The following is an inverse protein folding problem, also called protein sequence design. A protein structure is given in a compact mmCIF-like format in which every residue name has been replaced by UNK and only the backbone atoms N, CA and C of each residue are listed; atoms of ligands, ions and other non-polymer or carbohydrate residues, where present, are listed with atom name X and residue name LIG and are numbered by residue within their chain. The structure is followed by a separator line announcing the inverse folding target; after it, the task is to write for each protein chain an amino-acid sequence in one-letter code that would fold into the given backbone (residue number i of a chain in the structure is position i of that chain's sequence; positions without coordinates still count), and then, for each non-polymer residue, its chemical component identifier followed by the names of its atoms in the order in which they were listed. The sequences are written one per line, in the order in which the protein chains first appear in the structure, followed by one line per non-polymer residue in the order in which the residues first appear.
data_IF_134370388026
#
_entry.id   IF_134370388026
#
_cell.length_a   1.000
_cell.length_b   1.000
_cell.length_c   1.000
_cell.angle_alpha   90.00
_cell.angle_beta   90.00
_cell.angle_gamma   90.00
#
_symmetry.space_group_name_H-M   'P 1'
#
loop_
_entity.id
_entity.type
_entity.pdbx_description
1 polymer ?
#
# COMPACT_ATOMS: atom_id res chain seq x y z
N UNK A 1 32.31 0.63 -31.68
CA UNK A 1 33.02 0.85 -33.39
C UNK A 1 34.19 -0.55 -33.46
N UNK A 2 35.32 -0.71 -32.64
CA UNK A 2 35.86 -1.65 -33.03
C UNK A 2 34.87 -3.26 -33.34
N UNK A 3 34.25 -3.84 -32.25
CA UNK A 3 33.59 -4.92 -32.41
C UNK A 3 32.99 -5.22 -33.91
N UNK A 4 32.33 -4.16 -34.52
CA UNK A 4 31.79 -3.87 -35.69
C UNK A 4 32.67 -4.04 -36.64
N UNK A 5 33.78 -2.70 -36.60
CA UNK A 5 34.60 -3.29 -37.56
C UNK A 5 35.54 -4.71 -37.80
N UNK A 6 35.71 -4.94 -36.96
CA UNK A 6 36.23 -6.36 -36.93
C UNK A 6 35.27 -7.83 -37.34
N UNK A 7 34.05 -7.49 -36.85
CA UNK A 7 32.99 -7.91 -37.81
C UNK A 7 32.59 -8.20 -38.88
N UNK A 8 32.77 -6.68 -39.80
CA UNK A 8 32.33 -6.29 -40.98
C UNK A 8 33.99 -7.14 -42.09
N UNK A 9 34.72 -6.65 -41.06
CA UNK A 9 36.20 -7.75 -41.91
C UNK A 9 36.35 -8.95 -41.75
N UNK A 10 35.67 -10.00 -40.50
CA UNK A 10 35.72 -11.00 -40.42
C UNK A 10 35.05 -11.75 -41.55
N UNK A 11 33.75 -11.30 -41.92
CA UNK A 11 32.59 -11.91 -42.94
C UNK A 11 33.44 -11.52 -44.09
N UNK A 12 33.77 -10.18 -44.48
CA UNK A 12 34.51 -10.06 -45.70
C UNK A 12 35.80 -11.04 -46.31
N UNK A 13 36.68 -11.52 -44.78
CA UNK A 13 37.34 -12.22 -44.98
C UNK A 13 37.00 -13.91 -45.49
N UNK A 14 35.79 -14.06 -44.54
CA UNK A 14 35.34 -15.23 -44.68
C UNK A 14 34.59 -15.57 -46.20
N UNK A 15 33.99 -14.53 -46.33
CA UNK A 15 33.02 -14.72 -47.90
C UNK A 15 34.08 -14.71 -48.71
N UNK A 16 35.76 -13.89 -49.04
CA UNK A 16 36.91 -13.94 -49.81
C UNK A 16 36.96 -15.36 -49.90
N UNK A 17 37.79 -16.04 -48.83
CA UNK A 17 38.21 -17.42 -49.16
C UNK A 17 36.91 -18.42 -49.38
N UNK A 18 35.53 -17.98 -49.37
CA UNK A 18 34.82 -18.94 -49.69
C UNK A 18 34.59 -18.87 -51.45
N UNK A 19 34.50 -17.41 -52.13
CA UNK A 19 34.71 -17.40 -53.28
C UNK A 19 36.16 -17.51 -53.89
N UNK A 20 37.57 -17.85 -53.09
CA UNK A 20 38.62 -18.41 -54.04
C UNK A 20 38.45 -20.05 -54.26
N UNK A 21 38.14 -20.53 -52.77
CA UNK A 21 37.75 -22.11 -52.77
C UNK A 21 37.17 -22.74 -53.57
N UNK A 22 35.75 -21.85 -53.92
CA UNK A 22 34.62 -22.19 -54.69
C UNK A 22 34.66 -21.78 -56.17
N UNK A 23 35.30 -20.60 -56.72
CA UNK A 23 35.62 -20.54 -58.22
C UNK A 23 36.94 -21.15 -58.55
N UNK A 24 38.36 -20.92 -58.17
CA UNK A 24 39.50 -20.88 -58.53
C UNK A 24 40.01 -20.29 -59.61
N UNK A 25 40.21 -18.24 -59.11
CA UNK A 25 39.93 -17.46 -60.01
C UNK A 25 41.57 -17.50 -60.41
N UNK A 26 41.48 -16.86 -62.16
CA UNK A 26 42.72 -16.35 -62.57
C UNK A 26 43.19 -15.95 -62.24
N UNK A 27 44.52 -15.58 -62.55
CA UNK A 27 45.46 -14.11 -61.59
C UNK A 27 44.95 -12.90 -61.75
N UNK A 28 43.90 -12.64 -62.67
CA UNK A 28 43.50 -11.37 -63.42
C UNK A 28 42.09 -10.89 -63.07
N UNK A 29 41.96 -12.19 -62.45
CA UNK A 29 40.17 -12.34 -61.84
C UNK A 29 40.43 -12.21 -60.40
N UNK A 30 41.19 -12.65 -59.77
CA UNK A 30 41.64 -12.23 -58.23
C UNK A 30 41.74 -11.11 -58.54
N UNK A 31 42.26 -10.04 -59.10
CA UNK A 31 42.84 -8.69 -58.52
C UNK A 31 40.92 -8.24 -58.56
N UNK A 32 40.34 -8.28 -59.62
CA UNK A 32 39.36 -8.18 -59.86
C UNK A 32 37.98 -8.45 -58.66
N UNK A 33 38.26 -9.76 -57.95
CA UNK A 33 37.89 -10.07 -57.01
C UNK A 33 37.60 -9.09 -55.73
N UNK A 34 39.37 -9.22 -55.35
CA UNK A 34 39.97 -8.31 -53.99
C UNK A 34 38.90 -7.18 -54.24
N UNK A 35 39.42 -6.18 -55.25
CA UNK A 35 39.22 -4.97 -55.40
C UNK A 35 37.31 -4.75 -55.35
N UNK A 36 36.71 -5.34 -55.83
CA UNK A 36 35.58 -5.48 -55.85
C UNK A 36 35.18 -5.93 -53.69
N UNK A 37 35.45 -6.66 -53.08
CA UNK A 37 35.29 -7.42 -51.69
C UNK A 37 35.79 -5.99 -51.01
N UNK A 38 36.77 -5.54 -51.06
CA UNK A 38 37.61 -3.78 -50.31
C UNK A 38 36.80 -3.19 -50.80
N UNK A 39 36.10 -2.80 -51.99
CA UNK A 39 35.14 -1.72 -52.08
C UNK A 39 33.96 -1.72 -51.20
N UNK A 40 33.56 -3.06 -51.24
CA UNK A 40 32.36 -3.32 -50.46
C UNK A 40 32.49 -3.23 -48.84
N UNK A 41 33.45 -3.58 -48.24
CA UNK A 41 33.92 -3.34 -47.26
C UNK A 41 34.16 -1.80 -46.92
N UNK A 42 34.36 -1.36 -47.66
CA UNK A 42 34.43 0.17 -47.81
C UNK A 42 33.28 1.01 -47.56
N UNK A 43 32.44 0.73 -48.42
CA UNK A 43 31.65 1.11 -48.47
C UNK A 43 30.32 0.68 -47.54
N UNK A 44 30.43 -0.47 -47.12
CA UNK A 44 30.01 -0.94 -45.71
C UNK A 44 30.04 -0.13 -44.43
N UNK A 45 31.50 -0.04 -44.06
CA UNK A 45 31.97 0.48 -42.87
C UNK A 45 31.83 2.26 -43.42
N UNK A 46 31.62 2.83 -44.05
CA UNK A 46 31.10 4.38 -44.26
C UNK A 46 29.47 4.44 -43.88
N UNK A 47 28.76 3.68 -44.44
CA UNK A 47 27.41 3.75 -44.22
C UNK A 47 27.02 3.36 -42.85
N UNK A 48 27.67 2.23 -42.30
CA UNK A 48 27.59 1.64 -40.59
C UNK A 48 28.31 2.50 -40.02
N UNK A 49 29.63 3.32 -40.21
CA UNK A 49 29.64 4.54 -39.49
C UNK A 49 28.89 5.69 -39.23
N UNK A 50 28.30 5.92 -40.67
CA UNK A 50 27.46 7.21 -40.34
C UNK A 50 25.97 6.76 -40.03
N UNK A 51 25.66 5.55 -39.74
CA UNK A 51 24.48 4.99 -39.32
C UNK A 51 24.29 5.17 -38.05
N UNK A 52 25.74 4.52 -37.37
CA UNK A 52 26.14 4.40 -35.66
C UNK A 52 26.23 6.54 -34.99
N UNK A 53 26.76 7.32 -36.16
CA UNK A 53 27.13 8.78 -35.69
C UNK A 53 25.42 9.46 -35.89
N UNK A 54 24.75 9.13 -36.94
CA UNK A 54 23.60 9.75 -36.88
C UNK A 54 22.28 9.40 -35.61
N UNK A 55 22.79 7.89 -35.23
CA UNK A 55 21.88 7.58 -34.37
C UNK A 55 22.16 7.69 -33.22
N UNK A 56 23.22 8.25 -32.51
CA UNK A 56 23.49 9.22 -31.55
C UNK A 56 22.56 10.71 -31.86
N UNK A 57 22.83 10.82 -32.47
CA UNK A 57 21.73 12.15 -32.66
C UNK A 57 19.90 12.22 -33.14
N UNK A 58 19.41 10.89 -33.17
CA UNK A 58 18.73 10.91 -33.64
C UNK A 58 17.56 10.88 -32.13
N UNK A 59 16.74 11.57 -31.96
CA UNK A 59 15.77 12.06 -30.94
C UNK A 59 14.50 10.89 -30.76
N UNK A 60 14.26 9.77 -31.98
CA UNK A 60 13.50 8.88 -32.00
C UNK A 60 13.82 7.62 -32.33
N UNK A 61 13.64 6.56 -31.39
CA UNK A 61 13.95 5.55 -32.19
C UNK A 61 13.85 4.80 -33.26
N UNK A 62 12.17 4.95 -33.41
CA UNK A 62 11.73 4.87 -34.90
C UNK A 62 12.91 5.00 -35.91
N UNK A 63 13.26 6.21 -35.89
CA UNK A 63 14.11 6.79 -36.99
C UNK A 63 14.94 6.15 -37.63
N UNK A 64 15.80 5.68 -35.64
CA UNK A 64 17.13 4.60 -35.85
C UNK A 64 16.76 3.60 -36.22
N UNK A 65 15.69 3.03 -35.98
CA UNK A 65 15.55 1.36 -36.55
C UNK A 65 15.45 1.32 -38.01
N UNK A 66 14.45 2.27 -38.40
CA UNK A 66 14.21 2.40 -39.95
C UNK A 66 15.77 2.94 -40.76
N UNK A 67 16.50 3.14 -40.14
CA UNK A 67 17.57 3.82 -40.80
C UNK A 67 18.49 2.53 -40.52
N UNK A 68 18.56 1.98 -40.09
CA UNK A 68 18.95 0.58 -39.62
C UNK A 68 18.91 -0.25 -40.69
N UNK A 69 17.65 -0.42 -40.77
CA UNK A 69 16.88 -1.12 -41.94
C UNK A 69 17.18 -1.25 -43.28
N UNK A 70 17.06 0.33 -43.34
CA UNK A 70 17.08 1.10 -44.56
C UNK A 70 18.72 0.64 -45.21
N UNK A 71 19.37 1.28 -44.56
CA UNK A 71 21.29 1.15 -44.64
C UNK A 71 21.15 -0.67 -44.69
N UNK A 72 20.82 -1.83 -44.11
CA UNK A 72 21.24 -2.84 -44.13
C UNK A 72 20.55 -3.71 -45.58
N UNK A 73 19.39 -3.20 -45.88
CA UNK A 73 18.87 -3.45 -47.22
C UNK A 73 19.41 -3.09 -48.39
N UNK A 74 20.06 -1.82 -48.42
CA UNK A 74 21.01 -1.02 -49.32
C UNK A 74 22.04 -1.80 -49.32
N UNK A 75 22.87 -1.98 -48.34
CA UNK A 75 24.35 -3.03 -48.10
C UNK A 75 24.24 -4.11 -48.98
N UNK A 76 23.04 -4.92 -48.44
CA UNK A 76 22.50 -6.14 -49.01
C UNK A 76 21.97 -6.55 -50.65
N UNK A 77 21.53 -5.46 -50.96
CA UNK A 77 21.28 -4.86 -52.29
C UNK A 77 21.91 -4.77 -53.15
N UNK A 78 23.15 -3.84 -52.72
CA UNK A 78 24.46 -3.20 -53.49
C UNK A 78 25.64 -4.29 -53.48
N UNK A 79 25.60 -5.13 -52.59
CA UNK A 79 26.41 -6.60 -52.75
C UNK A 79 26.20 -6.90 -53.94
N UNK A 80 24.54 -7.64 -53.80
CA UNK A 80 24.49 -8.88 -55.03
C UNK A 80 24.13 -7.89 -56.29
N UNK A 81 24.14 -6.45 -56.79
CA UNK A 81 23.89 -5.91 -57.90
C UNK A 81 25.53 -5.27 -58.29
N UNK A 82 25.93 -5.44 -57.63
CA UNK A 82 27.79 -5.51 -58.21
C UNK A 82 28.45 -6.74 -58.61
N UNK A 83 27.99 -7.79 -57.38
CA UNK A 83 28.35 -9.46 -58.29
C UNK A 83 27.49 -9.74 -59.33
N UNK A 84 26.20 -9.20 -59.44
CA UNK A 84 26.17 -9.57 -60.65
C UNK A 84 26.12 -8.51 -61.94
N UNK A 85 26.80 -7.70 -62.21
CA UNK A 85 27.26 -7.00 -62.98
C UNK A 85 28.97 -7.41 -63.20
N UNK A 86 29.28 -8.11 -62.09
CA UNK A 86 31.07 -8.52 -62.95
C UNK A 86 30.44 -9.93 -62.75
N UNK A 87 29.90 -10.81 -63.07
CA UNK A 87 29.57 -12.10 -63.46
C UNK A 87 29.54 -11.86 -64.90
N UNK A 88 29.75 -11.45 -65.72
CA UNK A 88 29.04 -11.99 -67.20
C UNK A 88 28.27 -11.97 -67.28
N UNK A 89 26.78 -12.17 -66.70
CA UNK A 89 25.21 -12.39 -66.94
C UNK A 89 25.06 -11.63 -68.40
N UNK A 90 23.84 -12.23 -68.87
CA UNK A 90 23.56 -11.49 -70.11
C UNK A 90 22.53 -10.22 -70.05
N UNK A 91 22.06 -9.58 -70.53
CA UNK A 91 21.26 -7.95 -70.30
C UNK A 91 19.96 -8.57 -69.82
N UNK A 92 19.83 -9.84 -70.24
CA UNK A 92 18.41 -10.24 -70.15
C UNK A 92 18.37 -10.86 -68.30
N UNK A 93 19.63 -11.68 -68.08
CA UNK A 93 19.82 -12.20 -66.80
C UNK A 93 20.06 -11.09 -65.97
N UNK A 94 20.99 -10.25 -65.90
CA UNK A 94 21.05 -9.00 -65.31
C UNK A 94 19.85 -8.11 -64.82
N UNK A 95 18.60 -8.18 -65.88
CA UNK A 95 17.45 -7.43 -65.30
C UNK A 95 16.90 -7.91 -64.57
N UNK A 96 16.97 -9.37 -64.89
CA UNK A 96 16.07 -10.23 -63.66
C UNK A 96 16.28 -10.23 -62.88
N UNK A 97 17.24 -10.53 -62.40
CA UNK A 97 18.12 -10.09 -60.94
C UNK A 97 18.20 -8.88 -60.41
N UNK A 98 17.92 -7.31 -61.47
CA UNK A 98 18.01 -6.46 -60.26
C UNK A 98 16.60 -6.02 -60.13
N UNK A 99 15.28 -6.80 -61.08
CA UNK A 99 13.78 -6.50 -60.79
C UNK A 99 13.76 -7.70 -59.24
N UNK A 100 14.25 -9.10 -59.09
CA UNK A 100 14.29 -9.79 -57.53
C UNK A 100 15.12 -8.98 -56.82
N UNK A 101 15.46 -8.52 -57.11
CA UNK A 101 16.68 -8.17 -55.94
C UNK A 101 15.42 -6.46 -55.91
N UNK A 102 14.86 -5.77 -56.66
CA UNK A 102 14.25 -4.75 -55.88
C UNK A 102 13.06 -4.82 -55.41
N UNK A 103 12.41 -6.49 -55.65
CA UNK A 103 11.14 -6.66 -55.28
C UNK A 103 11.68 -7.52 -53.86
N UNK A 104 12.87 -7.90 -53.43
CA UNK A 104 13.26 -8.77 -52.11
C UNK A 104 13.62 -7.42 -51.01
N UNK A 105 14.02 -6.45 -52.00
CA UNK A 105 14.48 -5.00 -51.04
C UNK A 105 13.10 -4.48 -50.40
N UNK A 106 12.10 -4.63 -51.27
CA UNK A 106 10.84 -3.79 -51.38
C UNK A 106 10.02 -4.44 -49.80
N UNK A 107 10.52 -5.54 -49.93
CA UNK A 107 9.74 -6.46 -49.36
C UNK A 107 10.37 -6.80 -47.76
N UNK A 108 11.42 -6.60 -47.64
CA UNK A 108 12.32 -6.74 -46.47
C UNK A 108 12.33 -5.80 -45.76
N UNK A 109 12.31 -4.42 -46.77
CA UNK A 109 11.46 -2.95 -45.96
C UNK A 109 10.26 -3.06 -45.27
N UNK A 110 9.45 -3.49 -45.71
CA UNK A 110 8.20 -3.43 -45.76
C UNK A 110 7.77 -4.03 -44.15
N UNK A 111 8.72 -5.31 -44.42
CA UNK A 111 8.76 -5.76 -42.79
C UNK A 111 9.45 -5.77 -42.03
N UNK A 112 10.66 -4.85 -41.91
CA UNK A 112 11.29 -3.96 -40.97
C UNK A 112 10.37 -2.97 -40.26
N UNK A 113 9.83 -2.45 -41.26
CA UNK A 113 9.23 -0.57 -40.80
C UNK A 113 7.77 -1.64 -40.41
N UNK A 114 7.35 -2.78 -39.95
CA UNK A 114 5.83 -2.85 -39.83
C UNK A 114 6.38 -3.48 -38.56
N UNK A 115 7.63 -4.36 -38.18
CA UNK A 115 8.23 -4.24 -37.38
C UNK A 115 8.81 -2.93 -35.91
N UNK A 116 9.42 -2.41 -36.77
CA UNK A 116 9.82 -1.31 -35.73
C UNK A 116 8.84 -0.83 -35.61
N UNK A 117 7.91 -0.57 -36.46
CA UNK A 117 6.47 0.47 -35.85
C UNK A 117 5.80 -0.17 -34.57
N UNK A 118 5.62 -1.99 -34.66
CA UNK A 118 5.25 -2.17 -32.96
C UNK A 118 5.87 -2.36 -32.04
N UNK A 119 7.23 -2.18 -31.98
CA UNK A 119 7.60 -2.01 -30.84
C UNK A 119 7.88 -1.13 -30.67
N UNK A 120 7.67 0.08 -31.38
CA UNK A 120 8.07 1.99 -30.83
C UNK A 120 6.79 1.80 -30.01
N UNK A 121 5.79 1.42 -30.82
CA UNK A 121 3.83 1.91 -29.71
C UNK A 121 4.22 1.44 -28.83
N UNK A 122 4.50 0.00 -28.70
CA UNK A 122 4.64 -0.67 -27.20
C UNK A 122 5.71 0.41 -26.34
N UNK A 123 6.60 0.68 -26.75
CA UNK A 123 7.28 1.44 -25.67
C UNK A 123 6.67 2.42 -25.52
N UNK A 124 6.42 3.31 -26.72
CA UNK A 124 5.86 5.12 -25.82
C UNK A 124 4.54 4.28 -25.08
N UNK A 125 3.70 3.48 -25.13
CA UNK A 125 2.22 2.91 -24.47
C UNK A 125 3.28 3.17 -22.63
N UNK A 126 4.15 2.37 -22.58
CA UNK A 126 4.90 2.46 -21.39
C UNK A 126 5.50 3.57 -21.06
N UNK A 127 6.13 4.40 -21.76
CA UNK A 127 6.49 5.63 -21.49
C UNK A 127 5.47 6.40 -21.24
N UNK A 128 4.38 6.71 -22.26
CA UNK A 128 3.38 7.69 -22.07
C UNK A 128 2.53 7.55 -20.01
N UNK A 129 2.45 6.00 -19.69
CA UNK A 129 1.57 5.44 -18.93
C UNK A 129 2.90 6.00 -17.75
N UNK A 130 4.31 5.77 -17.89
CA UNK A 130 4.98 6.21 -16.80
C UNK A 130 4.50 7.62 -16.71
N UNK A 131 4.78 8.55 -17.47
CA UNK A 131 4.27 10.28 -17.54
C UNK A 131 3.43 10.31 -16.58
N UNK A 132 2.59 9.73 -16.82
CA UNK A 132 0.77 9.73 -16.15
C UNK A 132 1.02 9.30 -14.75
N UNK A 133 1.67 8.65 -14.59
CA UNK A 133 1.83 8.28 -13.31
C UNK A 133 2.93 9.61 -12.63
N UNK A 134 4.08 9.89 -12.76
CA UNK A 134 4.42 10.63 -12.65
C UNK A 134 3.58 12.25 -12.26
N UNK A 135 2.71 11.88 -13.25
CA UNK A 135 2.17 13.37 -12.86
C UNK A 135 0.64 13.64 -11.94
N UNK A 136 0.61 11.95 -11.23
CA UNK A 136 0.15 11.55 -10.59
C UNK A 136 -1.34 11.00 -10.93
N UNK A 137 -1.77 10.19 -11.57
CA UNK A 137 -2.46 9.25 -12.56
C UNK A 137 -2.03 8.31 -12.10
N UNK A 138 -2.15 7.61 -10.58
CA UNK A 138 -1.66 6.29 -10.00
C UNK A 138 -2.95 5.17 -10.45
N UNK A 139 -3.98 5.23 -11.98
CA UNK A 139 -4.44 4.54 -11.75
C UNK A 139 -4.17 4.28 -13.51
N UNK A 140 -2.95 5.53 -14.66
CA UNK A 140 -2.77 4.66 -15.62
C UNK A 140 -1.83 3.48 -15.57
N UNK A 141 -2.36 2.73 -16.63
CA UNK A 141 -1.59 1.39 -17.24
C UNK A 141 -0.91 1.47 -18.70
N UNK A 142 0.26 0.41 -18.77
CA UNK A 142 0.74 0.14 -19.61
C UNK A 142 -0.63 -0.98 -20.60
N UNK A 143 -0.59 -0.64 -22.26
CA UNK A 143 -1.32 -1.30 -22.59
C UNK A 143 -0.80 -2.54 -23.39
N UNK A 144 0.38 -2.70 -23.07
CA UNK A 144 1.00 -3.84 -24.03
C UNK A 144 0.46 -5.50 -23.52
N UNK A 145 0.60 -5.88 -24.39
CA UNK A 145 -0.09 -7.14 -24.20
C UNK A 145 1.07 -7.99 -25.07
N UNK A 146 2.22 -8.64 -24.56
CA UNK A 146 3.35 -8.91 -24.96
C UNK A 146 3.89 -10.39 -24.24
N UNK A 147 4.39 -11.56 -24.51
CA UNK A 147 5.21 -12.44 -23.89
C UNK A 147 6.61 -12.88 -23.95
N UNK A 148 7.37 -11.02 -24.74
CA UNK A 148 8.78 -11.18 -24.42
C UNK A 148 9.04 -9.92 -23.02
N UNK A 149 10.08 -9.68 -23.39
CA UNK A 149 11.15 -8.96 -22.50
C UNK A 149 10.25 -7.61 -22.12
N UNK A 150 9.46 -6.92 -23.15
CA UNK A 150 9.14 -5.74 -23.00
C UNK A 150 7.66 -5.84 -22.20
N UNK A 151 6.96 -6.97 -22.88
CA UNK A 151 5.56 -7.44 -21.66
C UNK A 151 6.08 -7.73 -20.65
N UNK A 152 7.63 -8.56 -20.03
CA UNK A 152 7.55 -8.34 -18.61
C UNK A 152 7.85 -7.04 -18.28
N UNK A 153 8.34 -6.13 -18.86
CA UNK A 153 8.87 -4.74 -18.01
C UNK A 153 7.44 -3.88 -18.13
N UNK A 154 6.25 -4.05 -19.32
CA UNK A 154 5.08 -3.47 -18.77
C UNK A 154 4.57 -4.23 -17.64
N UNK A 155 4.50 -5.42 -17.43
CA UNK A 155 3.84 -6.13 -16.03
C UNK A 155 4.71 -5.59 -15.17
N UNK A 156 5.86 -5.42 -15.21
CA UNK A 156 6.67 -5.06 -13.85
C UNK A 156 6.24 -3.52 -13.52
N UNK A 157 5.92 -2.88 -14.78
CA UNK A 157 5.43 -1.19 -14.48
C UNK A 157 3.91 -1.12 -14.01
N UNK A 158 3.38 -2.01 -14.20
CA UNK A 158 1.71 -1.94 -13.93
C UNK A 158 1.64 -2.48 -12.69
N UNK A 159 2.68 -3.45 -12.24
CA UNK A 159 2.86 -4.04 -10.88
C UNK A 159 3.13 -2.86 -9.81
N UNK A 160 4.31 -2.10 -9.95
CA UNK A 160 4.56 -0.62 -9.48
C UNK A 160 3.54 0.14 -8.81
N UNK A 161 2.65 0.40 -10.42
CA UNK A 161 1.78 1.35 -10.28
C UNK A 161 0.48 1.05 -9.19
N UNK A 162 0.34 -0.11 -9.48
CA UNK A 162 -0.87 -0.75 -8.59
C UNK A 162 -0.17 -0.60 -7.10
N UNK A 163 1.02 -0.89 -6.67
CA UNK A 163 1.65 -0.29 -5.24
C UNK A 163 1.54 0.68 -4.88
N UNK A 164 2.09 1.48 -5.63
CA UNK A 164 2.17 2.96 -5.28
C UNK A 164 -0.05 3.51 -5.38
N UNK A 165 -0.63 3.23 -6.18
CA UNK A 165 -2.10 3.44 -5.71
C UNK A 165 -2.73 2.94 -4.58
N UNK A 166 -2.44 1.80 -4.10
CA UNK A 166 -2.36 1.18 -3.18
C UNK A 166 -2.36 1.94 -1.46
N UNK A 167 -0.80 2.40 -1.88
CA UNK A 167 0.19 2.87 -1.01
C UNK A 167 -0.67 4.52 -0.69
N UNK A 168 -1.25 5.19 -1.73
CA UNK A 168 -1.87 6.17 -1.91
C UNK A 168 -2.92 5.85 -1.22
N UNK A 169 -4.12 5.25 -1.29
CA UNK A 169 -5.06 5.10 -1.11
C UNK A 169 -4.87 4.49 0.86
N UNK A 170 -4.23 4.23 0.70
CA UNK A 170 -3.83 3.82 2.58
C UNK A 170 -3.62 5.04 3.18
N UNK A 171 -2.73 5.63 2.49
CA UNK A 171 -2.43 7.10 3.08
C UNK A 171 -3.54 8.42 2.81
N UNK A 172 -4.44 8.22 2.56
CA UNK A 172 -5.47 9.29 2.16
C UNK A 172 -6.30 8.78 3.23
N UNK A 173 -6.38 7.19 3.19
CA UNK A 173 -7.01 6.65 4.67
C UNK A 173 -6.88 7.20 6.05
N UNK A 174 -5.75 6.97 6.56
CA UNK A 174 -4.72 7.19 7.38
C UNK A 174 -4.76 8.48 7.96
N UNK A 175 -4.76 9.86 6.73
CA UNK A 175 -4.86 11.00 6.92
C UNK A 175 -6.16 11.60 7.48
N UNK A 176 -7.09 11.10 6.47
CA UNK A 176 -8.45 11.16 6.93
C UNK A 176 -9.14 11.00 8.74
N UNK A 177 -8.67 9.16 8.94
CA UNK A 177 -8.79 9.10 10.21
C UNK A 177 -8.18 9.99 11.10
N UNK A 178 -6.99 10.68 11.27
CA UNK A 178 -6.35 11.25 11.99
C UNK A 178 -6.55 12.66 12.22
N UNK A 179 -7.64 13.05 10.87
CA UNK A 179 -8.31 14.82 10.53
C UNK A 179 -9.76 14.40 11.87
N UNK A 180 -10.04 13.09 11.33
CA UNK A 180 -11.05 13.31 12.41
C UNK A 180 -11.18 12.60 14.08
N UNK A 181 -9.56 11.86 14.51
CA UNK A 181 -9.17 11.87 15.41
C UNK A 181 -9.15 13.52 16.49
N UNK A 182 -8.23 13.93 15.78
CA UNK A 182 -8.34 15.56 16.13
C UNK A 182 -9.50 16.62 16.03
N UNK A 183 -10.53 16.13 15.44
CA UNK A 183 -11.67 16.68 15.36
C UNK A 183 -12.88 16.45 16.57
N UNK A 184 -12.45 15.12 16.62
CA UNK A 184 -13.18 14.45 17.95
C UNK A 184 -12.71 15.18 19.49
N UNK A 185 -11.46 15.06 19.42
CA UNK A 185 -10.24 15.78 20.97
C UNK A 185 -10.79 16.96 20.83
N UNK A 186 -10.67 18.24 20.04
CA UNK A 186 -11.27 19.50 20.01
C UNK A 186 -12.51 19.30 20.50
N UNK A 187 -13.36 18.62 20.15
CA UNK A 187 -14.93 19.03 20.83
C UNK A 187 -14.88 18.28 21.57
N UNK A 188 -14.55 17.42 22.07
CA UNK A 188 -14.31 16.80 23.66
C UNK A 188 -13.54 17.27 24.55
N UNK A 189 -12.22 17.96 24.65
CA UNK A 189 -11.95 19.39 25.61
C UNK A 189 -13.11 20.47 25.49
N UNK A 190 -13.28 20.53 24.28
CA UNK A 190 -13.99 21.88 24.51
C UNK A 190 -15.37 22.36 25.40
N UNK A 191 -15.89 21.13 25.64
CA UNK A 191 -17.15 21.08 26.44
C UNK A 191 -16.86 21.07 28.17
N UNK A 192 -16.01 20.80 28.12
CA UNK A 192 -15.67 20.71 30.07
C UNK A 192 -14.82 21.72 30.11
N UNK A 193 -14.08 22.77 29.25
CA UNK A 193 -13.53 23.73 29.51
C UNK A 193 -14.92 24.98 29.00
N UNK A 194 -16.07 24.59 28.33
CA UNK A 194 -16.89 25.92 28.27
C UNK A 194 -17.51 26.07 29.44
N UNK A 195 -17.66 24.79 30.33
CA UNK A 195 -18.80 24.59 31.16
C UNK A 195 -17.85 25.36 32.54
N UNK A 196 -16.21 25.20 32.72
CA UNK A 196 -15.67 25.44 33.48
C UNK A 196 -15.59 27.09 33.10
N UNK A 197 -15.61 27.60 32.46
CA UNK A 197 -15.63 29.28 31.93
C UNK A 197 -16.97 29.42 32.61
N UNK A 198 -18.14 29.13 31.92
CA UNK A 198 -19.39 29.95 32.36
C UNK A 198 -19.52 29.68 34.24
N UNK A 199 -18.55 28.20 34.72
CA UNK A 199 -18.62 28.61 36.07
C UNK A 199 -17.77 29.16 37.09
N UNK A 200 -16.88 29.62 35.95
CA UNK A 200 -16.02 30.76 36.56
C UNK A 200 -16.76 32.33 36.63
N UNK A 201 -17.35 32.73 35.69
CA UNK A 201 -18.08 33.77 34.90
C UNK A 201 -19.59 33.88 35.90
N UNK A 202 -19.99 32.81 36.03
CA UNK A 202 -21.12 32.73 37.28
C UNK A 202 -20.64 33.05 39.10
N UNK A 203 -19.59 32.91 38.94
CA UNK A 203 -19.04 33.15 40.65
C UNK A 203 -18.67 34.35 40.05
N UNK A 204 -17.80 34.54 39.60
CA UNK A 204 -17.39 36.41 39.24
C UNK A 204 -18.37 37.31 39.54
N UNK A 205 -19.81 36.77 38.58
CA UNK A 205 -20.54 37.62 38.22
C UNK A 205 -21.45 38.38 39.82
N UNK A 206 -21.44 37.45 40.86
CA UNK A 206 -21.94 37.42 42.01
C UNK A 206 -23.63 36.42 41.63
N UNK A 207 -23.83 35.85 40.92
CA UNK A 207 -25.28 35.30 40.19
C UNK A 207 -24.97 33.81 40.34
N UNK A 208 -24.21 33.24 41.30
CA UNK A 208 -23.78 31.87 41.55
C UNK A 208 -24.46 31.89 42.98
N UNK A 209 -25.82 30.91 43.03
CA UNK A 209 -27.10 30.71 43.88
C UNK A 209 -26.15 29.73 45.28
N UNK A 210 -25.49 28.97 44.78
CA UNK A 210 -24.65 28.14 45.31
C UNK A 210 -23.37 27.95 44.66
N UNK A 211 -22.49 29.01 45.45
CA UNK A 211 -20.91 28.55 45.21
C UNK A 211 -20.36 27.07 45.60
N UNK A 212 -20.77 26.77 46.28
CA UNK A 212 -20.04 24.92 46.10
C UNK A 212 -20.53 24.20 45.30
N UNK A 213 -21.72 24.02 44.70
CA UNK A 213 -22.21 23.28 43.60
C UNK A 213 -20.87 23.63 42.60
N UNK A 214 -21.31 24.98 41.94
CA UNK A 214 -20.23 24.98 41.19
C UNK A 214 -18.49 24.37 41.47
N UNK A 215 -17.91 25.30 42.37
CA UNK A 215 -17.02 24.43 42.14
C UNK A 215 -16.94 22.90 42.27
N UNK A 216 -17.82 21.99 43.16
CA UNK A 216 -17.75 20.73 42.99
C UNK A 216 -18.22 20.59 41.39
N UNK A 217 -18.68 21.28 40.46
CA UNK A 217 -18.88 21.06 39.08
C UNK A 217 -17.72 21.44 38.32
N UNK A 218 -16.74 22.29 38.61
CA UNK A 218 -15.21 22.32 37.92
C UNK A 218 -14.48 21.70 38.52
N UNK A 219 -14.64 21.17 40.01
CA UNK A 219 -13.68 19.79 40.25
C UNK A 219 -14.05 18.84 39.29
N UNK A 220 -14.92 18.08 39.42
CA UNK A 220 -15.41 17.23 38.18
C UNK A 220 -14.94 17.47 36.66
N UNK A 221 -15.12 18.73 36.04
CA UNK A 221 -15.02 19.22 34.65
C UNK A 221 -13.51 18.28 34.61
N UNK A 222 -12.52 19.22 35.87
CA UNK A 222 -10.85 19.11 35.55
C UNK A 222 -10.96 17.69 35.71
N UNK A 223 -11.17 17.03 36.53
CA UNK A 223 -10.63 15.50 36.28
C UNK A 223 -11.59 15.01 35.32
N UNK A 224 -12.48 15.13 34.79
CA UNK A 224 -12.58 14.29 33.61
C UNK A 224 -11.76 14.85 32.48
N UNK A 225 -11.90 16.42 32.30
CA UNK A 225 -9.77 16.75 31.58
C UNK A 225 -8.92 15.88 31.44
N UNK A 226 -8.47 15.64 32.80
CA UNK A 226 -7.40 14.70 33.21
C UNK A 226 -7.07 13.23 32.45
N UNK A 227 -8.16 12.58 33.14
CA UNK A 227 -8.41 11.47 32.83
C UNK A 227 -8.55 11.62 30.84
N UNK A 228 -9.15 12.30 30.20
CA UNK A 228 -9.00 12.64 28.84
C UNK A 228 -7.67 12.52 28.27
N UNK A 229 -6.88 13.43 28.97
CA UNK A 229 -5.21 13.78 28.87
C UNK A 229 -4.73 12.10 29.12
N UNK A 230 -5.17 11.68 30.07
CA UNK A 230 -3.79 10.33 30.33
C UNK A 230 -4.59 8.93 29.46
N UNK A 231 -5.84 9.14 28.96
CA UNK A 231 -6.54 8.41 27.42
C UNK A 231 -5.99 8.22 26.70
N UNK A 232 -5.52 10.10 26.13
CA UNK A 232 -5.12 10.52 24.70
C UNK A 232 -3.50 10.01 24.50
N UNK A 233 -3.11 9.98 26.18
CA UNK A 233 -1.59 9.85 26.28
C UNK A 233 -1.18 8.55 26.09
N UNK A 234 -2.20 7.50 26.55
CA UNK A 234 -2.01 6.04 26.51
C UNK A 234 -2.43 5.44 25.15
N UNK A 235 -3.23 5.97 24.73
CA UNK A 235 -3.68 5.84 23.08
C UNK A 235 -2.58 5.99 22.05
N UNK A 236 -1.55 6.90 22.39
CA UNK A 236 -0.52 7.55 21.65
C UNK A 236 0.76 6.58 21.58
N UNK A 237 0.89 6.11 22.90
CA UNK A 237 1.93 5.25 23.15
C UNK A 237 1.74 3.60 22.84
N UNK A 238 0.69 3.12 22.76
CA UNK A 238 -0.14 2.19 21.99
C UNK A 238 -0.11 2.18 20.30
N UNK A 239 -0.18 2.90 19.76
CA UNK A 239 -0.76 3.05 17.96
C UNK A 239 1.07 3.41 17.87
N UNK A 240 1.98 3.92 18.64
CA UNK A 240 3.34 4.34 18.55
C UNK A 240 4.31 2.54 18.89
N UNK A 241 3.79 1.53 19.32
CA UNK A 241 4.18 0.48 19.68
C UNK A 241 5.22 0.44 20.80
N UNK A 242 4.44 1.50 21.66
CA UNK A 242 5.76 2.17 22.82
C UNK A 242 4.87 1.56 24.48
N UNK A 243 4.05 0.89 24.27
CA UNK A 243 3.22 0.41 25.33
C UNK A 243 4.72 -0.27 26.17
N UNK A 244 4.73 -0.20 27.53
CA UNK A 244 5.64 -0.65 28.28
C UNK A 244 4.49 -1.52 29.74
N UNK A 245 4.71 -2.38 29.13
CA UNK A 245 3.32 -3.57 30.33
C UNK A 245 4.77 -4.20 31.49
N UNK A 246 3.69 -3.67 32.73
CA UNK A 246 4.88 -5.09 34.12
C UNK A 246 4.17 -6.05 34.01
N UNK A 247 4.46 -7.05 33.13
CA UNK A 247 3.58 -7.82 33.72
C UNK A 247 4.07 -9.43 34.74
N UNK A 248 2.89 -9.35 35.76
CA UNK A 248 3.32 -9.98 37.28
C UNK A 248 2.53 -10.51 37.40
N UNK A 249 2.76 -12.14 38.24
CA UNK A 249 1.39 -12.99 38.35
C UNK A 249 0.24 -12.42 39.54
N UNK A 250 -0.82 -12.79 39.27
CA UNK A 250 -1.59 -12.14 40.37
C UNK A 250 -3.29 -12.74 39.51
N UNK A 251 -4.44 -12.58 40.50
CA UNK A 251 -5.54 -13.42 40.70
C UNK A 251 -6.56 -12.54 40.10
N UNK A 252 -6.76 -12.90 38.93
CA UNK A 252 -8.10 -12.27 38.13
C UNK A 252 -9.31 -12.20 38.44
N UNK A 253 -9.70 -12.78 39.29
CA UNK A 253 -10.80 -12.77 40.26
C UNK A 253 -10.79 -11.56 40.95
N UNK A 254 -9.66 -11.61 41.74
CA UNK A 254 -9.60 -10.15 42.63
C UNK A 254 -9.68 -9.21 42.09
N UNK A 255 -8.96 -9.52 40.83
CA UNK A 255 -8.74 -7.59 40.37
C UNK A 255 -10.20 -7.53 39.59
N UNK A 256 -11.37 -8.00 39.45
CA UNK A 256 -12.15 -8.30 38.76
C UNK A 256 -13.45 -7.89 40.06
N UNK A 257 -13.35 -8.30 41.13
CA UNK A 257 -14.01 -7.69 42.33
C UNK A 257 -13.42 -7.37 42.63
N UNK A 258 -12.39 -6.28 42.41
CA UNK A 258 -11.95 -4.59 43.01
C UNK A 258 -12.39 -4.19 41.81
N UNK A 259 -12.57 -4.06 40.82
CA UNK A 259 -13.33 -3.36 39.91
C UNK A 259 -14.63 -3.12 39.76
N UNK A 260 -15.49 -4.27 40.27
CA UNK A 260 -16.53 -4.09 40.42
C UNK A 260 -17.00 -3.25 41.81
N UNK A 261 -16.24 -3.16 43.06
CA UNK A 261 -16.28 -2.82 44.30
C UNK A 261 -16.40 -1.28 43.78
N UNK A 262 -15.15 -0.40 43.26
CA UNK A 262 -15.12 0.71 42.44
C UNK A 262 -15.87 1.28 42.01
N UNK A 263 -16.56 0.74 41.13
CA UNK A 263 -17.75 0.97 40.35
C UNK A 263 -19.17 1.07 40.87
N UNK A 264 -20.00 -0.08 42.05
CA UNK A 264 -20.67 -0.45 42.72
C UNK A 264 -21.40 0.96 42.61
N UNK A 265 -20.90 2.05 43.59
CA UNK A 265 -21.95 3.40 43.94
C UNK A 265 -21.95 3.82 42.50
N UNK A 266 -21.55 4.04 41.30
CA UNK A 266 -22.13 4.62 40.15
C UNK A 266 -22.87 3.72 39.60
N UNK A 267 -23.40 2.30 39.91
CA UNK A 267 -24.14 0.86 39.51
C UNK A 267 -25.45 1.29 40.06
N UNK A 268 -24.95 1.38 41.42
CA UNK A 268 -26.19 1.73 42.83
C UNK A 268 -26.92 2.99 42.77
N UNK A 269 -26.21 4.10 41.78
CA UNK A 269 -26.99 5.52 41.89
C UNK A 269 -27.49 5.36 40.47
N UNK A 270 -27.37 4.43 39.38
CA UNK A 270 -28.20 4.21 38.35
C UNK A 270 -29.62 2.71 38.48
N UNK A 271 -29.87 2.36 39.39
CA UNK A 271 -30.41 1.02 39.99
C UNK A 271 -29.83 -0.19 39.21
N UNK A 272 -28.65 -0.17 39.07
CA UNK A 272 -27.93 -1.52 38.15
C UNK A 272 -27.21 -2.45 39.16
N UNK A 273 -27.30 -3.71 38.66
CA UNK A 273 -26.51 -4.77 39.93
C UNK A 273 -25.75 -5.11 39.00
N UNK A 274 -24.32 -5.37 39.69
CA UNK A 274 -23.24 -5.91 39.51
C UNK A 274 -22.72 -7.03 39.81
N UNK A 275 -22.58 -7.97 39.00
CA UNK A 275 -22.01 -9.12 39.78
C UNK A 275 -20.59 -9.72 39.03
N UNK A 276 -19.52 -10.28 39.84
CA UNK A 276 -18.61 -11.51 39.38
C UNK A 276 -19.01 -12.47 39.52
N UNK A 277 -18.82 -13.65 38.12
CA UNK A 277 -19.67 -14.83 37.75
C UNK A 277 -18.39 -15.69 37.51
N UNK A 278 -17.50 -16.51 38.26
CA UNK A 278 -16.27 -17.51 37.84
C UNK A 278 -16.30 -18.36 38.85
N UNK A 279 -15.20 -19.55 38.17
CA UNK A 279 -15.05 -20.70 38.87
C UNK A 279 -13.83 -20.49 39.82
N UNK A 280 -13.78 -19.38 40.44
CA UNK A 280 -12.79 -18.91 41.27
C UNK A 280 -11.67 -18.27 41.46
N UNK A 281 -10.38 -18.39 42.15
CA UNK A 281 -9.03 -18.74 41.36
C UNK A 281 -8.64 -18.28 40.11
N UNK A 282 -8.56 -17.45 39.31
CA UNK A 282 -7.81 -17.41 37.90
C UNK A 282 -6.67 -16.64 38.33
N UNK A 283 -5.16 -17.41 38.25
CA UNK A 283 -3.62 -17.26 37.85
C UNK A 283 -3.65 -16.53 36.81
N UNK A 284 -2.96 -15.14 36.52
CA UNK A 284 -2.47 -14.89 34.90
C UNK A 284 -1.18 -13.84 35.51
N UNK A 285 -0.46 -14.14 34.29
CA UNK A 285 0.97 -13.19 34.26
C UNK A 285 0.36 -12.23 33.47
N UNK A 286 -0.07 -10.77 33.91
CA UNK A 286 -0.24 -9.80 33.29
C UNK A 286 0.21 -8.64 33.99
N UNK A 287 -0.02 -7.04 33.29
CA UNK A 287 0.09 -6.25 34.51
C UNK A 287 -1.07 -5.64 35.10
N UNK A 288 -1.32 -5.49 36.17
CA UNK A 288 -2.47 -5.94 37.05
C UNK A 288 -3.20 -4.16 36.53
N UNK A 289 -2.48 -3.05 37.05
CA UNK A 289 -3.02 -1.83 36.32
C UNK A 289 -3.27 -1.54 34.81
N UNK A 290 -2.80 -1.72 34.70
CA UNK A 290 -3.26 -2.40 32.59
C UNK A 290 -4.77 -3.32 32.52
N UNK A 291 -4.99 -3.98 33.11
CA UNK A 291 -6.51 -5.00 33.36
C UNK A 291 -6.89 -4.65 34.55
N UNK A 292 -6.92 -3.78 35.17
CA UNK A 292 -7.70 -3.25 35.93
C UNK A 292 -8.47 -2.04 35.01
N UNK A 293 -7.72 -1.45 34.56
CA UNK A 293 -7.99 -0.02 33.88
C UNK A 293 -9.16 -0.95 32.59
N UNK A 294 -8.41 -1.86 31.75
CA UNK A 294 -9.71 -2.79 31.13
C UNK A 294 -10.85 -2.83 31.42
N UNK A 295 -10.75 -3.66 32.86
CA UNK A 295 -12.19 -3.87 33.12
C UNK A 295 -13.15 -2.98 33.88
N UNK A 296 -12.30 -1.64 34.23
CA UNK A 296 -13.22 -0.42 34.97
C UNK A 296 -13.72 0.07 33.35
N UNK A 297 -13.52 0.52 31.69
CA UNK A 297 -13.69 0.95 31.09
C UNK A 297 -14.80 -0.15 30.38
N UNK A 298 -14.54 -0.82 30.44
CA UNK A 298 -15.76 -1.91 29.98
C UNK A 298 -16.94 -2.21 31.17
N UNK A 299 -16.80 -2.21 32.04
CA UNK A 299 -17.59 -2.17 32.95
C UNK A 299 -18.61 -0.40 32.82
N UNK A 300 -17.89 0.93 33.34
CA UNK A 300 -18.23 1.99 32.91
C UNK A 300 -19.41 1.82 31.38
N UNK A 301 -18.85 1.28 30.49
CA UNK A 301 -19.64 1.36 29.43
C UNK A 301 -20.68 0.25 29.75
N UNK A 302 -20.89 -0.93 30.55
CA UNK A 302 -22.06 -1.60 30.39
C UNK A 302 -23.00 -1.42 31.05
N UNK A 303 -22.45 -0.49 32.82
CA UNK A 303 -23.41 0.43 33.36
C UNK A 303 -23.99 1.61 32.96
N UNK A 304 -23.34 2.03 31.28
CA UNK A 304 -24.41 3.14 30.96
C UNK A 304 -24.52 2.90 29.68
N UNK A 305 -25.05 1.63 29.76
CA UNK A 305 -25.81 1.12 28.57
C UNK A 305 -26.80 0.80 29.06
N UNK A 306 -26.73 -0.21 29.97
CA UNK A 306 -28.20 -0.92 31.22
C UNK A 306 -28.86 0.22 30.92
N UNK A 307 -30.40 -0.83 31.25
CA UNK A 307 -31.33 0.22 31.53
C UNK A 307 -31.81 0.29 32.87
N UNK A 308 -32.76 1.07 33.50
CA UNK A 308 -32.51 1.12 34.93
C UNK A 308 -32.84 0.04 35.33
N UNK A 309 -32.50 -1.04 36.52
CA UNK A 309 -33.09 -2.33 37.17
C UNK A 309 -32.57 -3.40 36.06
N UNK A 310 -31.59 -3.21 35.52
CA UNK A 310 -31.01 -3.67 34.40
C UNK A 310 -29.46 -4.99 35.65
N UNK A 311 -28.84 -5.72 34.66
CA UNK A 311 -27.92 -6.24 35.60
C UNK A 311 -26.19 -6.09 34.80
N UNK A 312 -24.98 -6.01 35.20
CA UNK A 312 -24.07 -6.05 34.66
C UNK A 312 -23.29 -7.46 35.42
N UNK A 313 -22.85 -8.37 34.23
CA UNK A 313 -22.21 -9.67 34.70
C UNK A 313 -20.69 -9.94 34.37
N UNK A 314 -19.53 -10.12 35.28
CA UNK A 314 -18.44 -10.71 34.70
C UNK A 314 -18.20 -11.59 35.24
N UNK A 315 -18.16 -12.08 33.56
CA UNK A 315 -18.36 -13.85 33.66
C UNK A 315 -16.60 -14.44 33.49
N UNK A 316 -16.07 -15.13 34.44
CA UNK A 316 -14.36 -15.58 33.73
C UNK A 316 -14.57 -16.87 34.25
N UNK A 317 -13.75 -17.36 33.14
CA UNK A 317 -13.62 -18.71 32.58
C UNK A 317 -12.25 -19.10 32.19
N UNK A 318 -12.07 -20.50 32.11
CA UNK A 318 -10.83 -20.88 31.24
C UNK A 318 -11.09 -21.75 30.14
N UNK A 319 -10.36 -21.32 29.28
CA UNK A 319 -10.23 -22.44 28.06
C UNK A 319 -8.85 -22.85 27.47
N UNK A 320 -9.02 -23.72 27.21
CA UNK A 320 -7.15 -24.11 26.19
C UNK A 320 -6.32 -23.16 26.04
N UNK A 321 -5.45 -22.92 26.81
CA UNK A 321 -4.26 -22.05 26.45
C UNK A 321 -4.66 -20.44 27.06
N UNK A 322 -6.33 -20.31 26.86
CA UNK A 322 -6.60 -18.90 27.54
C UNK A 322 -7.47 -18.60 28.73
N UNK A 323 -7.29 -17.90 29.48
CA UNK A 323 -8.25 -17.24 30.49
C UNK A 323 -8.93 -15.78 29.97
N UNK A 324 -10.29 -16.54 29.61
CA UNK A 324 -11.62 -15.52 29.43
C UNK A 324 -12.07 -14.76 30.47
N UNK A 325 -12.74 -13.51 30.12
CA UNK A 325 -13.13 -12.30 30.76
C UNK A 325 -14.57 -11.99 29.92
N UNK A 326 -15.31 -12.18 30.15
CA UNK A 326 -16.44 -11.19 29.43
C UNK A 326 -17.76 -10.56 30.26
N UNK A 327 -17.64 -9.70 29.75
CA UNK A 327 -18.68 -8.36 30.46
C UNK A 327 -19.56 -8.31 29.67
N UNK A 328 -20.92 -8.74 30.11
CA UNK A 328 -22.22 -8.86 29.98
C UNK A 328 -23.38 -8.16 30.60
N UNK A 329 -24.40 -7.02 29.83
CA UNK A 329 -25.26 -6.13 30.21
C UNK A 329 -26.53 -6.31 29.32
N UNK A 330 -27.28 -5.63 30.13
CA UNK A 330 -28.62 -5.77 29.85
C UNK A 330 -29.20 -4.92 28.80
N UNK A 331 -28.48 -3.71 28.10
CA UNK A 331 -28.68 -3.15 26.81
C UNK A 331 -28.96 -3.27 25.76
N UNK A 332 -28.92 -2.62 24.98
CA UNK A 332 -29.44 -2.94 23.51
C UNK A 332 -28.26 -3.50 22.56
N UNK A 333 -27.06 -3.47 23.33
CA UNK A 333 -26.17 -4.40 22.67
C UNK A 333 -25.55 -3.67 21.86
N UNK A 334 -24.76 -3.72 20.68
CA UNK A 334 -23.80 -3.50 19.59
C UNK A 334 -24.95 -3.40 18.08
N UNK A 335 -25.28 -2.23 17.90
CA UNK A 335 -25.67 -1.78 16.49
C UNK A 335 -24.77 -2.70 15.50
N UNK A 336 -24.93 -3.41 14.33
CA UNK A 336 -24.89 -4.47 13.49
C UNK A 336 -23.43 -3.30 12.76
N UNK A 337 -23.74 -2.25 12.54
CA UNK A 337 -22.74 -1.19 11.56
C UNK A 337 -21.91 -0.77 12.97
N UNK A 338 -21.69 -0.56 13.92
CA UNK A 338 -21.09 -0.49 14.91
C UNK A 338 -19.88 -2.02 15.31
N UNK A 339 -20.15 -3.16 14.91
CA UNK A 339 -19.35 -4.30 15.20
C UNK A 339 -18.08 -4.24 14.91
N UNK A 340 -17.66 -3.74 13.12
CA UNK A 340 -16.40 -3.50 13.16
C UNK A 340 -15.57 -2.31 13.56
N UNK A 341 -16.57 -1.16 13.98
CA UNK A 341 -15.94 0.03 14.42
C UNK A 341 -16.22 0.37 15.79
N UNK A 342 -16.32 -0.65 16.77
CA UNK A 342 -16.44 -0.23 18.28
C UNK A 342 -15.31 -0.56 18.43
N UNK A 343 -14.54 -0.72 18.24
CA UNK A 343 -12.77 -0.27 18.90
C UNK A 343 -12.03 0.55 18.43
N UNK A 344 -12.81 1.04 17.60
CA UNK A 344 -12.26 2.51 17.19
C UNK A 344 -12.04 3.52 17.74
N UNK A 345 -10.98 4.51 17.93
CA UNK A 345 -11.25 5.35 18.37
C UNK A 345 -11.99 6.71 18.46
N UNK A 346 -13.10 6.80 19.39
CA UNK A 346 -13.75 8.13 19.51
C UNK A 346 -15.30 7.77 18.47
N UNK A 347 -15.58 6.47 18.26
CA UNK A 347 -16.75 5.82 18.01
C UNK A 347 -17.60 5.80 18.92
N UNK A 348 -18.73 6.54 18.63
CA UNK A 348 -19.76 6.39 19.57
C UNK A 348 -21.21 6.23 18.73
N UNK A 349 -22.34 5.48 19.30
CA UNK A 349 -23.44 5.02 18.52
C UNK A 349 -24.30 6.55 18.52
N UNK A 350 -24.96 6.24 18.01
CA UNK A 350 -26.16 7.63 17.39
C UNK A 350 -26.95 7.93 18.99
N UNK A 351 -27.35 7.38 19.55
CA UNK A 351 -28.08 7.28 21.02
C UNK A 351 -27.17 8.03 21.73
N UNK A 352 -25.67 7.23 21.91
CA UNK A 352 -24.49 7.97 22.99
C UNK A 352 -24.70 9.63 22.62
N UNK A 353 -24.62 9.98 21.58
CA UNK A 353 -24.67 10.99 21.07
C UNK A 353 -25.84 12.21 21.09
N UNK A 354 -26.79 11.52 21.71
CA UNK A 354 -27.81 12.61 21.92
C UNK A 354 -27.77 12.71 23.54
N UNK A 355 -27.27 11.68 24.80
CA UNK A 355 -27.29 12.30 25.81
C UNK A 355 -26.14 12.69 26.28
N UNK A 356 -26.46 14.13 26.77
CA UNK A 356 -25.34 14.80 27.33
C UNK A 356 -24.61 13.82 28.17
N UNK A 357 -23.52 13.93 28.43
CA UNK A 357 -22.71 13.00 29.70
C UNK A 357 -21.58 11.33 28.62
N UNK A 358 -22.02 11.25 27.73
CA UNK A 358 -21.75 9.77 26.88
C UNK A 358 -20.08 10.00 27.59
N UNK A 359 -19.15 8.85 27.39
CA UNK A 359 -17.79 9.05 27.44
C UNK A 359 -17.20 9.66 26.10
N UNK A 360 -15.82 9.65 26.25
CA UNK A 360 -14.98 10.13 25.18
C UNK A 360 -14.83 9.13 24.03
N UNK A 361 -15.23 8.08 23.94
CA UNK A 361 -14.88 6.98 23.24
C UNK A 361 -14.05 5.92 22.81
N UNK A 362 -13.06 6.89 23.88
CA UNK A 362 -11.52 5.97 23.99
C UNK A 362 -11.45 4.61 24.55
N UNK A 363 -12.49 4.26 25.80
CA UNK A 363 -12.11 3.32 26.68
C UNK A 363 -12.30 1.84 26.20
N UNK A 364 -12.77 1.77 24.49
CA UNK A 364 -13.16 0.41 23.67
C UNK A 364 -11.91 0.29 23.45
N UNK A 365 -11.34 1.71 22.42
CA UNK A 365 -10.07 1.64 21.73
C UNK A 365 -9.02 1.07 23.05
N UNK A 366 -8.53 1.74 23.97
CA UNK A 366 -7.42 1.57 24.88
C UNK A 366 -8.05 0.22 25.56
N UNK A 367 -8.77 -0.59 25.78
CA UNK A 367 -9.27 -1.87 26.34
C UNK A 367 -8.35 -2.49 25.55
N UNK A 368 -8.64 -2.30 23.89
CA UNK A 368 -8.16 -3.63 22.82
C UNK A 368 -6.62 -3.59 22.84
N UNK A 369 -6.34 -2.27 22.76
CA UNK A 369 -4.83 -2.24 22.45
C UNK A 369 -4.02 -2.59 23.67
N UNK A 370 -4.51 -2.33 25.14
CA UNK A 370 -3.68 -3.23 26.36
C UNK A 370 -3.81 -4.95 26.37
N UNK A 371 -5.24 -5.32 25.77
CA UNK A 371 -5.32 -7.10 25.81
C UNK A 371 -4.14 -7.15 24.36
N UNK A 372 -4.40 -6.43 23.32
CA UNK A 372 -3.28 -7.01 22.49
C UNK A 372 -2.13 -6.55 22.67
N UNK A 373 -1.51 -6.00 23.67
CA UNK A 373 -0.01 -5.71 24.30
C UNK A 373 0.47 -6.73 25.27
N UNK A 374 -0.93 -7.31 25.68
CA UNK A 374 -0.78 -8.47 26.34
C UNK A 374 -0.68 -9.73 25.77
N UNK A 375 -0.44 -10.23 24.32
CA UNK A 375 -0.78 -10.94 23.35
C UNK A 375 -2.10 -11.84 23.31
N UNK A 376 -3.21 -11.15 24.04
CA UNK A 376 -4.53 -11.65 24.02
C UNK A 376 -5.25 -10.59 23.03
N UNK A 377 -6.28 -11.27 22.97
CA UNK A 377 -7.35 -10.68 22.35
C UNK A 377 -9.16 -9.95 23.11
N UNK A 378 -9.78 -9.50 22.04
CA UNK A 378 -10.92 -8.93 22.98
C UNK A 378 -11.92 -8.45 21.56
N UNK A 379 -13.01 -9.08 21.91
CA UNK A 379 -14.45 -9.31 20.68
C UNK A 379 -15.62 -8.75 21.31
N UNK A 380 -16.33 -8.15 20.41
CA UNK A 380 -17.91 -7.86 20.90
C UNK A 380 -18.57 -9.47 20.53
N UNK A 381 -19.11 -10.15 21.19
CA UNK A 381 -19.53 -11.54 21.72
C UNK A 381 -21.43 -11.30 21.28
N UNK A 382 -21.83 -12.31 20.47
CA UNK A 382 -22.81 -12.64 19.91
C UNK A 382 -24.02 -12.93 20.99
N UNK A 383 -25.34 -12.25 21.11
CA UNK A 383 -26.09 -12.74 21.98
C UNK A 383 -26.83 -11.37 22.77
N UNK A 384 -28.57 -11.23 23.09
CA UNK A 384 -28.70 -10.47 23.48
C UNK A 384 -27.87 -9.22 24.95
N UNK A 385 -28.44 -8.11 24.68
CA UNK A 385 -27.33 -7.22 25.19
C UNK A 385 -26.18 -6.73 24.70
N UNK A 386 -25.35 -6.31 25.52
CA UNK A 386 -23.93 -6.12 25.58
C UNK A 386 -23.29 -7.33 25.46
N UNK A 387 -22.13 -7.64 24.87
CA UNK A 387 -21.16 -8.56 25.60
C UNK A 387 -19.64 -8.08 24.96
N UNK A 388 -19.11 -8.21 25.71
CA UNK A 388 -17.85 -8.01 25.41
C UNK A 388 -16.41 -9.29 25.79
N UNK A 389 -15.79 -9.76 24.95
CA UNK A 389 -15.27 -10.76 25.78
C UNK A 389 -13.60 -10.74 25.31
N UNK A 390 -12.76 -10.56 26.27
CA UNK A 390 -11.50 -10.35 26.15
C UNK A 390 -11.37 -11.84 26.22
N UNK A 391 -9.60 -12.39 25.97
CA UNK A 391 -8.77 -13.58 26.26
C UNK A 391 -7.49 -13.27 26.54
N UNK A 392 -7.04 -13.55 27.41
CA UNK A 392 -5.41 -13.54 27.75
C UNK A 392 -4.69 -14.80 27.82
N UNK A 393 -3.33 -14.91 27.45
CA UNK A 393 -2.55 -16.26 28.06
C UNK A 393 -2.74 -16.78 29.30
N UNK A 394 -2.89 -18.02 29.05
CA UNK A 394 -2.99 -18.46 30.32
C UNK A 394 -1.45 -19.14 30.74
N UNK A 395 -0.27 -18.08 31.11
CA UNK A 395 0.94 -18.75 31.50
C UNK A 395 0.66 -17.82 32.95
#
# INVERSE_FOLDING_TARGET
VRTIALGLLAVTVAALAVAEAAMQPTPADRVMLYTTFAGMLLATSVLAFGALRFTRQARSLVSTIRLVALAAVVVAGGAVAVSAGTMFLSEHDLRLVLVALGLGMGLGLVLAVAVASSLTSDLSSISSAAHRVAAGDLTARSTVERGDELGEAAEAFDGMAARLQAAEIQRLRNDEERRRLFAAIGHDLRTPLTSLQAAIEALQDGVATDPARYLRLMSKDVADLERLIEDLTLLARIDAGRLELRPAPFDLSELADEAVEVLQPVAAARGIEIRVDGPGPLPVEADSAALGRVLRNLLDNAIRHSPPGGGVTVELGVEPDWVVASIVDDGPGFADDMLDRAFDAFVRGDEARRRDGGGSGLGLAIAKGLIEGHGGDIVIGEGPGGRVRLRLPSR
#
